data_IF_793918785747
#
_entry.id   IF_793918785747
#
_cell.length_a   1.000
_cell.length_b   1.000
_cell.length_c   1.000
_cell.angle_alpha   90.00
_cell.angle_beta   90.00
_cell.angle_gamma   90.00
#
_symmetry.space_group_name_H-M   'P 1'
#
loop_
_entity.id
_entity.type
_entity.pdbx_description
1 polymer ?
#
# COMPACT_ATOMS: atom_id res chain seq x y z
N UNK A 1 -46.56 -73.08 -128.65
CA UNK A 1 -46.06 -74.55 -127.67
C UNK A 1 -45.75 -73.13 -126.21
N UNK A 2 -45.84 -73.62 -125.37
CA UNK A 2 -45.01 -73.22 -124.28
C UNK A 2 -44.90 -71.53 -123.51
N UNK A 3 -45.58 -71.59 -122.17
CA UNK A 3 -45.22 -71.02 -121.04
C UNK A 3 -43.82 -69.98 -120.92
N UNK A 4 -44.74 -68.61 -120.41
CA UNK A 4 -44.18 -68.50 -118.89
C UNK A 4 -45.37 -67.41 -118.19
N UNK A 5 -45.94 -67.80 -117.45
CA UNK A 5 -46.64 -66.89 -116.87
C UNK A 5 -45.16 -66.57 -115.66
N UNK A 6 -45.98 -65.53 -114.83
CA UNK A 6 -44.88 -65.47 -113.02
C UNK A 6 -44.04 -64.01 -112.94
N UNK A 7 -44.74 -62.78 -113.10
CA UNK A 7 -44.57 -61.45 -112.61
C UNK A 7 -45.22 -60.71 -112.25
N UNK A 8 -46.55 -61.18 -111.90
CA UNK A 8 -47.59 -60.33 -111.48
C UNK A 8 -47.92 -60.43 -109.79
N UNK A 9 -46.77 -59.90 -109.13
CA UNK A 9 -47.10 -59.90 -107.68
C UNK A 9 -45.98 -58.72 -106.93
N UNK A 10 -45.83 -57.51 -108.09
CA UNK A 10 -45.17 -56.90 -107.35
C UNK A 10 -45.36 -55.06 -107.66
N UNK A 11 -47.30 -55.42 -108.01
CA UNK A 11 -47.67 -54.22 -108.10
C UNK A 11 -48.86 -53.89 -106.73
N UNK A 12 -48.84 -53.00 -106.14
CA UNK A 12 -49.60 -51.90 -105.23
C UNK A 12 -49.05 -52.70 -103.59
N UNK A 13 -48.22 -52.50 -103.33
CA UNK A 13 -48.03 -52.19 -101.97
C UNK A 13 -47.79 -50.18 -101.78
N UNK A 14 -48.98 -49.42 -101.53
CA UNK A 14 -48.70 -48.04 -101.82
C UNK A 14 -48.09 -47.70 -100.76
N UNK A 15 -46.56 -47.52 -101.16
CA UNK A 15 -46.15 -46.19 -99.39
C UNK A 15 -46.93 -45.04 -99.38
N UNK A 16 -47.37 -44.64 -98.41
CA UNK A 16 -47.79 -43.36 -98.21
C UNK A 16 -46.58 -42.29 -97.90
N UNK A 17 -46.30 -41.68 -98.76
CA UNK A 17 -44.91 -41.16 -98.81
C UNK A 17 -46.02 -39.68 -98.16
N UNK A 18 -44.97 -39.15 -96.67
CA UNK A 18 -45.38 -37.79 -96.22
C UNK A 18 -44.22 -37.03 -96.81
N UNK A 19 -44.80 -36.18 -97.59
CA UNK A 19 -43.91 -35.11 -98.24
C UNK A 19 -43.90 -33.61 -97.27
N UNK A 20 -42.18 -33.57 -96.83
CA UNK A 20 -42.24 -31.85 -95.80
C UNK A 20 -42.43 -31.22 -97.32
N UNK A 21 -42.59 -29.87 -96.95
CA UNK A 21 -43.04 -28.88 -97.66
C UNK A 21 -41.07 -28.15 -97.52
N UNK A 22 -40.92 -28.17 -98.67
CA UNK A 22 -39.36 -27.28 -98.74
C UNK A 22 -39.98 -26.47 -99.95
N UNK A 23 -39.89 -24.90 -99.36
CA UNK A 23 -39.71 -24.06 -100.44
C UNK A 23 -38.09 -23.17 -100.59
N UNK A 24 -37.72 -23.45 -101.59
CA UNK A 24 -36.55 -23.00 -102.01
C UNK A 24 -35.31 -23.96 -101.49
N UNK A 25 -35.57 -25.28 -101.07
CA UNK A 25 -34.78 -26.38 -100.42
C UNK A 25 -35.04 -27.77 -101.43
N UNK A 26 -34.43 -28.79 -101.63
CA UNK A 26 -35.23 -29.78 -102.51
C UNK A 26 -34.71 -31.04 -101.30
N UNK A 27 -34.06 -30.65 -100.06
CA UNK A 27 -33.54 -31.79 -98.94
C UNK A 27 -33.95 -30.88 -97.32
N UNK A 28 -35.57 -30.18 -97.67
CA UNK A 28 -35.72 -30.05 -96.32
C UNK A 28 -35.36 -30.67 -94.91
N UNK A 29 -35.11 -29.81 -94.32
CA UNK A 29 -34.95 -30.94 -92.77
C UNK A 29 -36.00 -31.75 -91.94
N UNK A 30 -35.18 -32.73 -92.01
CA UNK A 30 -36.01 -34.09 -91.02
C UNK A 30 -37.23 -33.81 -90.17
N UNK A 31 -36.84 -32.66 -89.52
CA UNK A 31 -37.19 -31.58 -88.13
C UNK A 31 -38.38 -30.98 -88.57
N UNK A 32 -38.70 -30.52 -89.49
CA UNK A 32 -39.11 -29.35 -90.01
C UNK A 32 -40.40 -29.43 -91.26
N UNK A 33 -41.57 -29.48 -90.56
CA UNK A 33 -42.98 -29.76 -91.34
C UNK A 33 -42.63 -28.75 -92.58
N UNK A 34 -42.56 -27.51 -92.45
CA UNK A 34 -42.23 -26.51 -93.27
C UNK A 34 -40.99 -25.82 -93.21
N UNK A 35 -39.58 -25.57 -94.03
CA UNK A 35 -38.94 -25.12 -94.79
C UNK A 35 -38.55 -24.39 -95.65
N UNK A 36 -38.08 -23.29 -95.21
CA UNK A 36 -37.93 -21.75 -96.38
C UNK A 36 -36.88 -21.52 -96.25
N UNK A 37 -36.23 -21.39 -97.48
CA UNK A 37 -34.76 -20.84 -97.55
C UNK A 37 -34.11 -20.43 -98.71
N UNK A 38 -34.06 -19.18 -98.48
CA UNK A 38 -33.09 -17.90 -99.70
C UNK A 38 -31.98 -17.18 -99.14
N UNK A 39 -31.37 -16.97 -99.99
CA UNK A 39 -29.89 -16.27 -99.63
C UNK A 39 -30.50 -14.32 -99.84
N UNK A 40 -31.51 -14.19 -100.15
CA UNK A 40 -32.11 -12.88 -100.47
C UNK A 40 -33.71 -12.53 -100.19
N UNK A 41 -34.49 -13.78 -100.53
CA UNK A 41 -35.65 -13.46 -99.94
C UNK A 41 -36.22 -13.80 -98.75
N UNK A 42 -37.66 -12.98 -98.37
CA UNK A 42 -38.16 -12.93 -96.98
C UNK A 42 -39.55 -13.97 -97.00
N UNK A 43 -39.54 -14.20 -95.82
CA UNK A 43 -41.40 -14.61 -96.29
C UNK A 43 -42.27 -13.35 -95.45
N UNK A 44 -43.44 -13.42 -96.49
CA UNK A 44 -44.09 -12.62 -96.53
C UNK A 44 -45.52 -12.79 -95.22
N UNK A 45 -45.80 -12.92 -94.85
CA UNK A 45 -46.59 -13.51 -93.58
C UNK A 45 -47.86 -12.63 -94.11
N UNK A 46 -49.32 -13.37 -93.60
CA UNK A 46 -50.39 -12.88 -94.07
C UNK A 46 -50.82 -11.13 -93.29
N UNK A 47 -50.77 -10.31 -94.21
CA UNK A 47 -50.96 -9.13 -93.92
C UNK A 47 -52.22 -8.69 -93.92
N UNK A 48 -52.96 -9.05 -92.44
CA UNK A 48 -54.47 -9.01 -91.73
C UNK A 48 -54.99 -7.34 -91.51
N UNK A 49 -55.86 -7.04 -92.01
CA UNK A 49 -56.58 -5.60 -90.94
C UNK A 49 -57.18 -5.94 -90.17
N UNK A 50 -56.93 -6.46 -88.49
CA UNK A 50 -57.60 -7.02 -87.84
C UNK A 50 -58.76 -5.76 -87.14
N UNK A 51 -59.26 -5.90 -86.54
CA UNK A 51 -60.87 -5.09 -85.97
C UNK A 51 -60.33 -4.86 -84.96
N UNK A 52 -59.34 -5.89 -83.74
CA UNK A 52 -59.29 -5.43 -82.15
C UNK A 52 -58.74 -6.87 -81.65
N UNK A 53 -58.29 -6.51 -80.38
CA UNK A 53 -57.46 -7.78 -79.63
C UNK A 53 -58.33 -9.13 -79.72
N UNK A 54 -59.55 -9.02 -79.28
CA UNK A 54 -60.78 -10.40 -79.77
C UNK A 54 -61.42 -10.40 -81.02
N UNK A 55 -60.74 -10.06 -81.97
CA UNK A 55 -61.10 -10.60 -83.46
C UNK A 55 -61.20 -11.87 -84.14
N UNK A 56 -62.30 -12.70 -83.68
CA UNK A 56 -62.65 -13.46 -84.34
C UNK A 56 -63.20 -13.87 -86.03
N UNK A 57 -63.30 -13.20 -86.16
CA UNK A 57 -63.94 -12.61 -88.20
C UNK A 57 -63.57 -12.57 -88.99
N UNK A 58 -62.14 -11.62 -88.74
CA UNK A 58 -61.29 -11.18 -90.22
C UNK A 58 -60.43 -12.32 -90.39
N UNK A 59 -60.42 -13.37 -89.90
CA UNK A 59 -59.74 -14.59 -90.49
C UNK A 59 -60.87 -15.96 -90.57
N UNK A 60 -61.09 -16.08 -91.65
CA UNK A 60 -62.40 -17.24 -92.17
C UNK A 60 -61.94 -18.36 -91.61
N UNK A 61 -62.93 -19.23 -91.29
CA UNK A 61 -62.87 -20.67 -90.48
C UNK A 61 -62.40 -20.81 -89.01
N UNK A 62 -62.06 -19.68 -88.31
CA UNK A 62 -61.88 -19.28 -86.94
C UNK A 62 -60.11 -19.48 -86.61
N UNK A 63 -59.97 -18.64 -85.44
CA UNK A 63 -58.72 -18.48 -85.33
C UNK A 63 -57.78 -20.04 -84.19
N UNK A 64 -57.16 -20.35 -84.97
CA UNK A 64 -56.00 -21.42 -84.25
C UNK A 64 -55.45 -20.67 -83.07
N UNK A 65 -54.66 -21.07 -82.19
CA UNK A 65 -53.52 -21.48 -81.14
C UNK A 65 -52.06 -21.46 -82.25
N UNK A 66 -51.78 -20.43 -81.77
CA UNK A 66 -50.39 -19.75 -82.50
C UNK A 66 -50.63 -18.96 -84.01
N UNK A 67 -51.54 -18.87 -84.14
CA UNK A 67 -51.79 -18.36 -85.95
C UNK A 67 -51.43 -16.96 -85.60
N UNK A 68 -50.22 -16.85 -86.75
CA UNK A 68 -49.61 -15.51 -86.80
C UNK A 68 -49.90 -15.02 -88.54
N UNK A 69 -50.20 -13.82 -87.92
CA UNK A 69 -50.21 -12.59 -88.97
C UNK A 69 -49.50 -11.53 -88.77
N UNK A 70 -49.67 -10.60 -89.54
CA UNK A 70 -48.75 -9.63 -89.94
C UNK A 70 -50.21 -8.15 -89.79
N UNK A 71 -50.63 -7.50 -88.71
CA UNK A 71 -51.60 -6.95 -88.29
C UNK A 71 -51.63 -5.52 -89.52
N UNK A 72 -52.01 -4.94 -89.94
CA UNK A 72 -52.32 -3.56 -90.71
C UNK A 72 -52.65 -2.53 -89.79
N UNK A 73 -53.88 -2.34 -89.26
CA UNK A 73 -54.58 -1.88 -88.73
C UNK A 73 -53.67 -1.17 -87.27
N UNK A 74 -54.23 0.27 -87.19
CA UNK A 74 -53.86 1.08 -85.91
C UNK A 74 -55.08 1.59 -85.45
N UNK A 75 -55.00 1.69 -84.17
CA UNK A 75 -56.59 1.98 -82.97
C UNK A 75 -56.18 1.60 -81.92
N UNK A 76 -56.66 1.55 -80.84
CA UNK A 76 -56.57 2.08 -79.79
C UNK A 76 -56.32 0.96 -78.81
N UNK A 77 -56.84 -0.25 -79.60
CA UNK A 77 -55.91 -1.69 -79.07
C UNK A 77 -54.99 -2.59 -79.64
N UNK A 78 -54.43 -2.21 -81.09
CA UNK A 78 -53.76 -2.90 -82.24
C UNK A 78 -52.79 -1.27 -82.41
N UNK A 79 -51.77 -1.50 -83.06
CA UNK A 79 -50.88 -1.04 -83.66
C UNK A 79 -50.13 -2.02 -84.50
N UNK A 80 -49.75 -1.80 -86.15
CA UNK A 80 -48.86 -2.34 -87.15
C UNK A 80 -47.95 -3.47 -86.20
N UNK A 81 -47.85 -4.51 -86.79
CA UNK A 81 -46.95 -5.19 -85.91
C UNK A 81 -47.43 -6.99 -86.46
N UNK A 82 -46.95 -7.87 -85.55
CA UNK A 82 -46.71 -9.14 -85.97
C UNK A 82 -47.49 -9.67 -84.61
N UNK A 83 -48.37 -10.50 -84.64
CA UNK A 83 -49.78 -10.83 -84.09
C UNK A 83 -49.32 -12.71 -84.31
N UNK A 84 -49.69 -13.32 -82.73
CA UNK A 84 -50.44 -14.34 -82.98
C UNK A 84 -51.48 -14.74 -82.15
N UNK A 85 -51.95 -15.17 -82.34
CA UNK A 85 -53.30 -16.38 -81.48
C UNK A 85 -53.25 -16.77 -80.12
N UNK A 86 -53.67 -16.17 -79.34
CA UNK A 86 -53.64 -16.97 -77.99
C UNK A 86 -54.90 -16.61 -76.90
N UNK A 87 -55.39 -17.48 -76.13
CA UNK A 87 -56.31 -17.40 -75.06
C UNK A 87 -57.13 -16.57 -75.93
N UNK A 88 -57.97 -16.77 -76.94
CA UNK A 88 -59.06 -16.29 -77.17
C UNK A 88 -58.63 -14.45 -77.60
N UNK A 89 -57.36 -14.17 -77.94
CA UNK A 89 -56.81 -12.94 -78.62
C UNK A 89 -55.90 -12.60 -79.09
N UNK A 90 -55.69 -11.46 -79.79
CA UNK A 90 -54.74 -11.39 -80.61
C UNK A 90 -53.24 -10.44 -79.65
N UNK A 91 -52.11 -11.53 -79.37
CA UNK A 91 -51.00 -11.02 -78.91
C UNK A 91 -50.11 -10.34 -80.09
N UNK A 92 -49.22 -9.29 -79.55
CA UNK A 92 -48.34 -8.92 -80.21
C UNK A 92 -46.90 -9.21 -79.67
N UNK A 93 -46.53 -9.76 -80.93
CA UNK A 93 -44.98 -9.84 -80.44
C UNK A 93 -44.22 -8.30 -80.48
N UNK A 94 -43.70 -8.22 -78.72
CA UNK A 94 -43.01 -7.06 -78.81
C UNK A 94 -41.39 -7.06 -78.90
N UNK A 95 -40.53 -5.95 -79.17
CA UNK A 95 -39.36 -5.80 -79.59
C UNK A 95 -38.76 -4.64 -78.52
N UNK A 96 -38.00 -4.91 -78.37
CA UNK A 96 -37.17 -3.45 -77.68
C UNK A 96 -37.06 -1.98 -77.96
N UNK A 97 -37.66 -1.70 -79.38
CA UNK A 97 -38.32 -0.50 -79.46
C UNK A 97 -39.62 -0.53 -78.85
N UNK A 98 -40.74 -1.12 -79.02
CA UNK A 98 -41.77 -1.32 -78.18
C UNK A 98 -41.88 -0.77 -76.83
N UNK A 99 -40.50 -1.56 -76.23
CA UNK A 99 -40.58 -1.51 -74.98
C UNK A 99 -40.62 0.37 -74.77
N UNK A 100 -41.56 0.84 -73.88
CA UNK A 100 -41.76 2.34 -73.75
C UNK A 100 -41.41 2.16 -72.18
N UNK A 101 -40.13 2.97 -71.78
CA UNK A 101 -39.33 3.01 -70.85
C UNK A 101 -40.09 2.58 -69.81
N UNK A 102 -40.26 1.40 -68.51
CA UNK A 102 -41.32 1.79 -67.39
C UNK A 102 -39.96 2.71 -66.51
N UNK A 103 -40.18 3.91 -66.67
CA UNK A 103 -39.21 4.69 -65.84
C UNK A 103 -39.40 4.42 -64.00
N UNK A 104 -39.45 3.37 -63.82
CA UNK A 104 -39.28 2.79 -62.27
C UNK A 104 -38.24 4.02 -61.73
N UNK A 105 -38.96 4.87 -60.71
CA UNK A 105 -38.06 5.11 -60.09
C UNK A 105 -36.78 4.95 -59.12
N UNK A 106 -35.79 5.05 -59.15
CA UNK A 106 -34.63 4.67 -58.64
C UNK A 106 -34.19 5.58 -57.38
N UNK A 107 -33.07 5.17 -56.58
CA UNK A 107 -32.84 5.69 -55.57
C UNK A 107 -32.14 7.13 -55.83
N UNK A 108 -32.23 8.46 -55.61
CA UNK A 108 -31.65 9.88 -55.50
C UNK A 108 -30.63 10.45 -54.79
N UNK A 109 -31.04 10.40 -53.69
CA UNK A 109 -30.59 11.16 -52.50
C UNK A 109 -30.49 10.65 -51.49
N UNK A 110 -29.91 10.33 -50.24
CA UNK A 110 -29.53 10.53 -48.67
C UNK A 110 -29.79 11.43 -48.10
N UNK A 111 -30.54 11.59 -47.51
CA UNK A 111 -30.37 13.19 -47.09
C UNK A 111 -31.05 13.31 -45.60
N UNK A 112 -29.78 14.16 -44.51
CA UNK A 112 -30.53 14.49 -43.28
C UNK A 112 -31.05 15.92 -43.12
N UNK A 113 -32.27 15.90 -42.37
CA UNK A 113 -32.84 17.34 -42.78
C UNK A 113 -34.40 17.21 -41.89
N UNK A 114 -34.49 18.50 -41.10
CA UNK A 114 -35.97 18.23 -40.28
C UNK A 114 -35.88 17.43 -38.85
N UNK A 115 -34.53 16.75 -38.51
CA UNK A 115 -34.69 15.67 -37.49
C UNK A 115 -34.89 14.30 -37.61
N UNK A 116 -35.23 14.09 -39.24
CA UNK A 116 -35.21 12.64 -40.20
C UNK A 116 -33.97 12.54 -41.22
N UNK A 117 -33.65 11.20 -41.28
CA UNK A 117 -33.37 10.50 -42.43
C UNK A 117 -34.10 10.32 -43.71
N UNK A 118 -33.70 10.83 -44.77
CA UNK A 118 -34.75 10.74 -45.45
C UNK A 118 -34.01 9.75 -46.82
N UNK A 119 -34.92 9.17 -47.73
CA UNK A 119 -34.50 8.61 -48.93
C UNK A 119 -34.89 9.00 -50.31
N UNK A 120 -34.56 10.13 -50.87
CA UNK A 120 -35.46 10.48 -51.96
C UNK A 120 -35.28 9.14 -53.40
N UNK A 121 -36.54 9.45 -54.22
CA UNK A 121 -36.02 8.50 -55.41
C UNK A 121 -36.06 9.46 -56.57
N UNK A 122 -35.62 8.90 -57.81
CA UNK A 122 -35.80 10.23 -58.95
C UNK A 122 -36.78 10.87 -59.64
N UNK A 123 -37.66 10.63 -58.71
CA UNK A 123 -39.45 11.34 -58.66
C UNK A 123 -39.38 12.49 -57.74
N UNK A 124 -38.48 12.52 -56.73
CA UNK A 124 -38.49 12.95 -55.37
C UNK A 124 -39.83 12.84 -54.82
N UNK A 125 -40.53 11.28 -54.79
CA UNK A 125 -40.67 10.79 -53.44
C UNK A 125 -40.01 10.67 -51.89
N UNK A 126 -40.28 10.20 -51.27
CA UNK A 126 -39.14 9.87 -50.06
C UNK A 126 -39.68 9.07 -48.66
N UNK A 127 -38.61 8.34 -48.30
CA UNK A 127 -39.20 7.80 -47.24
C UNK A 127 -38.21 8.09 -46.07
N UNK A 128 -39.19 7.99 -44.82
CA UNK A 128 -38.33 8.64 -43.54
C UNK A 128 -38.70 7.72 -42.32
N UNK A 129 -37.18 8.24 -41.17
CA UNK A 129 -36.91 7.52 -40.58
C UNK A 129 -36.49 8.63 -39.52
N UNK A 130 -37.39 9.23 -38.23
CA UNK A 130 -37.17 10.10 -37.30
C UNK A 130 -35.58 9.69 -36.34
N UNK A 131 -34.89 10.99 -36.66
CA UNK A 131 -33.43 10.34 -35.94
C UNK A 131 -33.64 10.14 -34.61
N UNK A 132 -34.56 10.91 -33.61
CA UNK A 132 -34.81 10.27 -32.20
C UNK A 132 -35.08 9.21 -32.41
N UNK A 133 -35.43 8.39 -32.78
CA UNK A 133 -35.85 6.89 -33.24
C UNK A 133 -34.19 5.76 -33.23
N UNK A 134 -33.82 6.46 -33.56
CA UNK A 134 -32.48 5.75 -33.88
C UNK A 134 -31.36 6.20 -32.82
N UNK A 135 -31.44 7.64 -32.16
CA UNK A 135 -30.91 7.77 -31.35
C UNK A 135 -30.60 6.84 -30.03
N UNK A 136 -30.03 5.76 -30.06
CA UNK A 136 -29.89 5.07 -28.45
C UNK A 136 -29.19 5.96 -27.23
N UNK A 137 -30.33 6.69 -26.83
CA UNK A 137 -29.45 7.48 -25.79
C UNK A 137 -28.71 6.66 -24.54
N UNK A 138 -27.86 7.69 -24.44
CA UNK A 138 -26.68 7.21 -22.83
C UNK A 138 -27.09 8.22 -22.10
N UNK A 139 -27.24 7.78 -20.74
CA UNK A 139 -27.37 9.03 -19.72
C UNK A 139 -26.47 8.82 -18.43
N UNK A 140 -25.86 9.92 -18.01
CA UNK A 140 -25.36 9.91 -16.66
C UNK A 140 -25.67 10.82 -16.05
N UNK A 141 -26.66 10.09 -14.97
CA UNK A 141 -27.36 11.07 -14.12
C UNK A 141 -26.62 10.96 -12.62
N UNK A 142 -26.34 12.83 -12.38
CA UNK A 142 -25.75 12.82 -10.69
C UNK A 142 -27.00 12.54 -9.54
N UNK A 143 -26.55 12.03 -8.42
CA UNK A 143 -27.47 11.53 -7.49
C UNK A 143 -28.36 12.77 -6.88
N UNK A 144 -29.24 12.89 -6.51
CA UNK A 144 -29.62 14.29 -5.83
C UNK A 144 -29.06 14.96 -4.75
N UNK A 145 -29.03 13.17 -4.07
CA UNK A 145 -28.72 14.14 -2.22
C UNK A 145 -27.23 14.55 -2.49
N UNK A 146 -26.53 14.41 -3.11
CA UNK A 146 -24.87 14.78 -3.69
C UNK A 146 -23.77 14.03 -2.89
N UNK A 147 -24.34 12.78 -2.77
CA UNK A 147 -23.65 11.92 -2.12
C UNK A 147 -22.81 11.13 -3.03
N UNK A 148 -22.66 12.09 -3.97
CA UNK A 148 -21.38 11.88 -5.07
C UNK A 148 -21.32 10.37 -5.69
N UNK A 149 -22.78 9.81 -5.78
CA UNK A 149 -23.02 8.72 -6.82
C UNK A 149 -23.62 9.34 -8.13
N UNK A 150 -23.05 8.37 -9.27
CA UNK A 150 -23.81 8.91 -10.41
C UNK A 150 -24.52 7.56 -11.26
N UNK A 151 -25.59 7.66 -11.93
CA UNK A 151 -25.83 6.11 -12.51
C UNK A 151 -25.78 6.61 -14.07
N UNK A 152 -24.88 5.52 -14.76
CA UNK A 152 -24.92 5.62 -15.95
C UNK A 152 -25.59 5.06 -15.92
N UNK A 153 -26.91 5.09 -17.68
CA UNK A 153 -27.47 4.15 -18.28
C UNK A 153 -26.82 4.02 -20.06
N UNK A 154 -26.64 2.54 -20.14
CA UNK A 154 -26.24 2.43 -21.21
C UNK A 154 -27.51 2.15 -22.41
N UNK A 155 -27.08 1.89 -23.81
CA UNK A 155 -28.03 1.98 -24.94
C UNK A 155 -29.14 0.64 -24.59
N UNK A 156 -29.00 -0.25 -24.04
CA UNK A 156 -29.71 -0.94 -23.72
C UNK A 156 -30.43 -0.96 -22.78
N UNK A 157 -30.65 0.21 -21.45
CA UNK A 157 -31.26 0.54 -20.21
C UNK A 157 -30.66 -0.06 -19.18
N UNK A 158 -29.65 -0.55 -19.34
CA UNK A 158 -28.71 -1.21 -18.23
C UNK A 158 -28.28 -0.25 -17.77
N UNK A 159 -28.13 -0.27 -16.18
CA UNK A 159 -27.79 1.06 -15.03
C UNK A 159 -26.56 0.31 -14.50
N UNK A 160 -25.46 1.44 -14.27
CA UNK A 160 -24.48 0.83 -13.38
C UNK A 160 -24.48 2.11 -12.76
N UNK A 161 -24.21 1.97 -11.51
CA UNK A 161 -24.17 2.90 -10.03
C UNK A 161 -22.43 2.86 -9.98
N UNK A 162 -22.00 4.30 -10.17
CA UNK A 162 -20.44 4.41 -10.04
C UNK A 162 -20.83 5.55 -8.47
N UNK A 163 -19.91 4.99 -7.67
CA UNK A 163 -19.81 5.81 -6.09
C UNK A 163 -18.48 5.81 -5.83
N UNK A 164 -18.15 7.20 -6.37
CA UNK A 164 -17.06 7.92 -6.06
C UNK A 164 -16.49 7.79 -4.77
N UNK A 165 -17.16 8.21 -4.10
CA UNK A 165 -16.71 8.13 -2.15
C UNK A 165 -16.58 6.75 -2.02
N UNK A 166 -17.11 5.42 -2.22
CA UNK A 166 -16.91 4.20 -2.06
C UNK A 166 -15.14 3.69 -2.33
N UNK A 167 -14.91 4.37 -3.98
CA UNK A 167 -13.54 4.15 -4.45
C UNK A 167 -12.87 5.01 -4.34
N UNK A 168 -13.27 5.92 -3.62
CA UNK A 168 -12.08 7.37 -3.08
C UNK A 168 -11.82 6.48 -1.06
N UNK A 169 -12.57 5.85 -0.66
CA UNK A 169 -12.47 4.76 0.38
C UNK A 169 -11.76 4.10 0.27
N UNK A 170 -12.21 3.02 -0.57
CA UNK A 170 -11.48 1.66 -0.88
C UNK A 170 -9.81 1.75 -1.72
N UNK A 171 -9.73 3.11 -2.25
CA UNK A 171 -8.38 3.52 -2.98
C UNK A 171 -7.57 4.19 -1.93
N UNK A 172 -7.92 4.65 -0.66
CA UNK A 172 -7.78 5.85 0.17
C UNK A 172 -5.82 5.74 0.44
N UNK A 173 -5.39 4.65 0.31
CA UNK A 173 -3.64 4.31 0.58
C UNK A 173 -3.05 4.52 -0.63
N UNK A 174 -4.00 4.52 -1.80
CA UNK A 174 -3.26 4.55 -3.09
C UNK A 174 -3.57 6.75 -3.11
N UNK A 175 -4.42 6.68 -3.06
CA UNK A 175 -4.55 8.07 -3.29
C UNK A 175 -3.73 9.10 -1.90
N UNK A 176 -3.51 8.72 -0.96
CA UNK A 176 -3.01 9.61 0.01
C UNK A 176 -1.41 9.39 -0.62
N UNK A 177 -0.73 8.15 -0.89
CA UNK A 177 0.66 7.74 -1.25
C UNK A 177 0.69 8.53 -2.25
N UNK A 178 0.67 9.15 -3.66
CA UNK A 178 0.40 9.72 -4.36
C UNK A 178 0.97 11.17 -4.18
N UNK A 179 2.02 11.61 -5.25
CA UNK A 179 3.18 12.73 -4.89
C UNK A 179 2.33 13.79 -5.16
N UNK A 180 1.26 14.37 -5.99
CA UNK A 180 0.64 15.13 -5.98
C UNK A 180 -0.12 15.88 -4.98
N UNK A 181 -1.42 14.50 -4.33
CA UNK A 181 -1.82 14.66 -3.43
C UNK A 181 -0.84 15.14 -2.40
N UNK A 182 -0.29 14.13 -1.96
CA UNK A 182 0.95 14.57 -0.62
C UNK A 182 1.55 16.01 -1.42
N UNK A 183 1.99 16.34 -2.25
CA UNK A 183 1.72 18.01 -2.41
C UNK A 183 1.06 19.22 -1.92
N UNK A 184 0.04 18.71 -2.60
CA UNK A 184 -1.64 19.56 -2.20
C UNK A 184 -1.22 19.63 -0.36
N UNK A 185 -1.75 18.03 -0.13
CA UNK A 185 -2.16 18.68 1.33
C UNK A 185 -0.83 18.85 2.44
N UNK A 186 0.24 19.00 2.19
CA UNK A 186 1.15 19.54 2.67
C UNK A 186 1.14 21.30 2.27
N UNK A 187 0.60 21.51 1.08
CA UNK A 187 0.12 23.11 1.13
C UNK A 187 -0.59 23.30 1.42
N UNK A 188 -2.01 22.83 1.90
CA UNK A 188 -2.65 22.65 2.84
C UNK A 188 -2.82 22.99 4.29
N UNK A 189 -2.08 21.52 4.68
CA UNK A 189 -1.72 22.47 6.37
C UNK A 189 -0.60 23.02 6.33
N UNK A 190 0.55 23.22 5.76
CA UNK A 190 1.59 24.31 6.15
C UNK A 190 1.12 25.36 5.75
N UNK A 191 -0.04 25.86 5.34
CA UNK A 191 -0.52 27.09 4.40
C UNK A 191 -1.46 27.66 5.17
N UNK A 192 -2.22 27.10 5.99
CA UNK A 192 -3.28 27.37 7.17
C UNK A 192 -2.87 27.91 8.39
N UNK A 193 -3.35 28.56 8.66
CA UNK A 193 -2.53 29.62 10.00
C UNK A 193 -2.98 28.55 11.27
N UNK A 194 -2.13 28.72 12.22
CA UNK A 194 -2.60 27.71 13.46
C UNK A 194 -2.24 26.10 13.29
N UNK A 195 -1.72 25.91 12.07
CA UNK A 195 -1.47 24.35 12.17
C UNK A 195 0.31 24.43 12.53
N UNK A 196 0.21 23.29 13.82
CA UNK A 196 2.20 23.53 14.00
C UNK A 196 2.82 21.98 13.04
N UNK A 197 3.92 22.06 12.41
CA UNK A 197 4.50 21.46 11.28
C UNK A 197 5.64 21.03 11.83
N UNK A 198 6.14 19.74 12.01
CA UNK A 198 7.30 19.24 12.31
C UNK A 198 8.11 18.72 11.15
N UNK A 199 9.46 18.98 10.71
CA UNK A 199 10.07 18.73 9.70
C UNK A 199 11.35 17.58 10.19
N UNK A 200 11.24 17.12 11.19
CA UNK A 200 12.18 16.44 11.55
C UNK A 200 13.33 17.31 12.76
N UNK A 201 13.17 18.64 12.72
CA UNK A 201 14.44 19.22 13.49
C UNK A 201 13.66 20.38 14.11
N UNK A 202 12.86 20.83 13.98
CA UNK A 202 12.05 21.95 13.85
C UNK A 202 10.29 22.07 14.40
N UNK A 203 9.54 22.45 15.09
CA UNK A 203 8.96 22.43 15.35
C UNK A 203 8.23 23.89 14.45
N UNK A 204 7.34 24.37 13.43
CA UNK A 204 6.95 25.67 13.17
C UNK A 204 5.29 25.61 12.65
N UNK A 205 4.81 27.36 13.07
CA UNK A 205 3.01 27.07 12.55
C UNK A 205 3.51 28.37 11.50
N UNK A 206 2.18 28.53 11.03
CA UNK A 206 2.09 29.69 10.03
C UNK A 206 1.22 30.95 10.68
N UNK A 207 2.09 32.15 11.07
CA UNK A 207 0.85 33.26 11.71
C UNK A 207 -0.16 33.50 10.73
N UNK A 208 -0.75 34.84 11.28
CA UNK A 208 -2.21 35.17 10.58
C UNK A 208 -1.67 36.10 9.45
N UNK A 209 -0.34 36.14 9.10
CA UNK A 209 0.12 37.04 8.18
C UNK A 209 0.79 36.26 6.72
N UNK A 210 0.10 34.74 6.95
CA UNK A 210 0.56 33.86 6.13
C UNK A 210 2.07 33.19 6.37
N UNK A 211 2.93 33.82 7.15
CA UNK A 211 4.66 33.70 7.67
C UNK A 211 4.49 32.28 8.55
N UNK A 212 5.67 31.14 7.97
CA UNK A 212 6.19 30.39 8.72
C UNK A 212 7.13 30.90 9.83
N UNK A 213 6.80 30.32 11.41
CA UNK A 213 7.33 31.08 12.61
C UNK A 213 7.74 29.68 13.17
N UNK A 214 9.36 29.58 13.93
CA UNK A 214 9.80 28.69 14.33
C UNK A 214 9.05 28.31 16.02
N UNK A 215 8.63 27.61 16.46
CA UNK A 215 8.59 27.22 17.98
C UNK A 215 9.72 26.82 18.80
N UNK A 216 10.30 27.94 19.26
CA UNK A 216 11.69 28.08 19.76
C UNK A 216 11.16 27.26 21.60
N UNK A 217 11.67 26.15 21.11
CA UNK A 217 11.17 24.84 22.69
C UNK A 217 12.44 25.38 23.31
N UNK A 218 13.56 25.70 23.41
CA UNK A 218 14.66 25.86 24.32
C UNK A 218 14.44 27.14 25.10
N UNK A 219 13.55 28.17 24.49
CA UNK A 219 13.41 29.43 24.92
C UNK A 219 11.71 29.25 25.83
N UNK A 220 11.35 28.37 25.46
CA UNK A 220 10.12 28.02 26.43
C UNK A 220 10.41 27.28 27.81
N UNK A 221 11.46 26.23 27.32
CA UNK A 221 11.57 25.39 28.67
C UNK A 221 12.21 26.19 29.41
N UNK A 222 13.64 26.98 28.71
CA UNK A 222 14.18 27.71 29.65
C UNK A 222 13.80 28.94 30.41
N UNK A 223 12.31 29.52 30.02
CA UNK A 223 11.38 30.12 30.62
C UNK A 223 10.48 29.83 31.36
N UNK A 224 10.55 28.81 31.38
CA UNK A 224 9.19 28.07 32.42
C UNK A 224 10.32 27.15 33.51
N UNK A 225 11.76 26.83 33.35
CA UNK A 225 12.53 26.25 33.92
C UNK A 225 12.56 26.71 35.22
N UNK A 226 12.70 26.26 36.80
CA UNK A 226 12.46 26.98 37.93
C UNK A 226 14.37 26.25 38.32
N UNK A 227 14.37 27.63 38.89
CA UNK A 227 16.06 27.27 39.68
C UNK A 227 16.26 26.57 40.89
N UNK A 228 16.79 25.61 40.96
CA UNK A 228 16.97 24.91 42.47
C UNK A 228 18.14 25.19 42.55
N UNK A 229 18.49 25.83 44.28
CA UNK A 229 19.76 26.55 44.67
C UNK A 229 20.26 25.63 45.73
N UNK A 230 21.89 25.93 46.16
CA UNK A 230 22.31 25.28 47.19
C UNK A 230 22.71 26.29 48.02
N UNK A 231 23.02 26.72 49.01
CA UNK A 231 23.61 27.92 49.82
C UNK A 231 23.93 27.34 50.67
N UNK A 232 25.45 28.05 51.04
CA UNK A 232 26.24 28.25 52.72
C UNK A 232 26.00 28.86 52.95
N UNK A 233 25.54 28.67 54.60
CA UNK A 233 25.13 28.86 55.42
C UNK A 233 26.64 30.17 55.88
N UNK A 234 25.94 31.86 55.59
CA UNK A 234 27.08 32.16 55.86
C UNK A 234 28.36 32.30 57.17
N UNK A 235 27.59 32.22 58.19
CA UNK A 235 27.74 31.86 59.56
C UNK A 235 28.87 30.95 59.88
N UNK A 236 29.45 30.23 58.49
CA UNK A 236 30.48 29.22 58.58
C UNK A 236 30.23 28.28 59.59
N UNK A 237 28.93 27.65 59.98
CA UNK A 237 28.50 26.75 60.92
C UNK A 237 28.34 25.17 60.13
N UNK A 238 28.56 25.19 59.32
CA UNK A 238 28.74 24.22 58.34
C UNK A 238 27.13 23.52 57.80
N UNK A 239 26.61 24.87 57.77
CA UNK A 239 24.92 24.28 57.30
C UNK A 239 24.76 24.50 56.08
N UNK A 240 24.11 24.12 55.03
CA UNK A 240 23.42 24.24 53.58
C UNK A 240 22.32 24.16 53.50
N UNK A 241 21.52 25.25 52.93
CA UNK A 241 20.29 25.49 52.34
C UNK A 241 20.33 24.75 50.78
N UNK A 242 19.56 23.96 50.94
CA UNK A 242 19.27 23.02 49.42
C UNK A 242 17.45 24.02 48.94
N UNK A 243 16.91 24.37 48.34
CA UNK A 243 16.12 24.62 47.99
C UNK A 243 15.69 24.33 46.63
N UNK A 244 14.47 23.83 47.00
CA UNK A 244 13.58 22.73 44.88
C UNK A 244 13.09 23.41 44.81
N UNK A 245 12.74 23.12 43.12
CA UNK A 245 11.68 23.95 42.42
C UNK A 245 10.31 24.21 42.83
N UNK A 246 9.40 23.92 43.86
CA UNK A 246 8.54 24.50 44.69
C UNK A 246 9.36 25.20 45.69
N UNK A 247 10.19 25.89 46.12
CA UNK A 247 10.33 26.60 47.29
C UNK A 247 10.72 25.88 48.30
N UNK A 248 10.47 25.08 48.41
CA UNK A 248 10.56 23.94 49.98
C UNK A 248 12.35 24.23 50.28
N UNK A 249 12.51 24.36 51.02
CA UNK A 249 13.97 24.39 51.47
C UNK A 249 14.12 23.27 52.54
N UNK A 250 15.17 22.92 52.37
CA UNK A 250 15.85 21.60 53.49
C UNK A 250 17.10 22.14 53.53
N UNK A 251 17.28 22.22 55.30
CA UNK A 251 18.36 22.39 55.56
C UNK A 251 19.65 21.06 55.89
N UNK A 252 20.75 20.75 55.43
CA UNK A 252 21.82 19.72 55.64
C UNK A 252 22.75 20.81 56.68
N UNK A 253 22.64 20.19 57.88
CA UNK A 253 23.79 20.57 58.86
C UNK A 253 24.22 18.99 59.06
N UNK A 254 25.83 19.40 58.38
CA UNK A 254 27.07 18.86 57.90
C UNK A 254 27.54 18.80 59.34
N UNK A 255 27.68 19.06 60.21
CA UNK A 255 28.54 19.10 61.71
C UNK A 255 27.14 18.14 62.58
N UNK A 256 26.13 18.63 62.94
CA UNK A 256 25.42 17.78 63.24
C UNK A 256 25.53 16.06 62.88
N UNK A 257 25.00 16.07 61.81
CA UNK A 257 25.48 14.27 60.57
C UNK A 257 26.65 13.96 61.52
N UNK A 258 27.67 15.05 61.21
CA UNK A 258 28.90 14.07 61.40
C UNK A 258 29.14 13.74 63.46
N UNK A 259 28.37 14.63 64.52
CA UNK A 259 28.46 14.51 65.76
C UNK A 259 27.33 13.00 65.73
N UNK A 260 26.19 13.09 64.79
CA UNK A 260 25.25 11.92 65.27
C UNK A 260 25.90 10.68 64.61
N UNK A 261 26.71 10.45 63.95
CA UNK A 261 27.32 9.43 63.06
C UNK A 261 28.60 9.23 63.59
N UNK A 262 29.04 10.01 64.64
CA UNK A 262 30.35 9.75 65.04
C UNK A 262 31.03 8.47 65.42
N UNK A 263 29.99 7.69 66.24
CA UNK A 263 30.36 6.50 66.41
C UNK A 263 31.03 5.49 65.42
N UNK A 264 30.13 5.43 64.23
CA UNK A 264 30.43 5.14 62.95
C UNK A 264 31.62 5.24 62.13
N UNK A 265 31.96 6.76 62.45
CA UNK A 265 32.59 7.17 61.74
C UNK A 265 34.22 6.91 62.59
N UNK A 266 34.42 7.23 63.27
CA UNK A 266 35.00 6.70 64.50
C UNK A 266 35.74 4.97 64.27
N UNK A 267 34.83 4.10 64.20
CA UNK A 267 34.53 2.68 64.03
C UNK A 267 35.73 2.50 62.63
N UNK A 268 35.36 3.36 61.32
CA UNK A 268 35.80 3.20 60.53
C UNK A 268 37.51 2.69 60.37
N UNK A 269 37.74 1.79 59.68
CA UNK A 269 39.07 1.56 59.71
C UNK A 269 40.09 2.48 59.09
N UNK A 270 39.56 2.97 57.93
CA UNK A 270 40.76 4.13 57.49
C UNK A 270 40.63 5.28 58.51
N UNK A 271 40.07 5.80 58.67
CA UNK A 271 39.77 6.90 59.96
C UNK A 271 40.41 6.42 61.42
N UNK A 272 40.91 5.31 62.00
CA UNK A 272 41.42 4.51 62.70
C UNK A 272 42.84 4.20 62.28
N UNK A 273 43.04 4.14 61.29
CA UNK A 273 44.51 4.26 60.47
C UNK A 273 45.06 5.32 60.54
N UNK A 274 44.77 6.38 60.07
CA UNK A 274 44.81 7.82 59.89
C UNK A 274 45.06 8.28 61.52
N UNK A 275 43.94 8.42 62.60
CA UNK A 275 43.90 8.43 63.90
C UNK A 275 45.30 7.68 64.54
N UNK A 276 45.58 6.39 64.33
CA UNK A 276 46.66 5.98 64.79
C UNK A 276 48.40 6.48 64.66
N UNK A 277 47.99 6.92 62.96
CA UNK A 277 49.36 7.28 62.82
C UNK A 277 49.57 9.00 63.06
N UNK A 278 48.24 9.76 63.65
CA UNK A 278 48.61 11.06 64.65
C UNK A 278 48.76 10.91 65.71
N UNK A 279 48.43 10.01 66.45
CA UNK A 279 48.48 9.92 67.89
C UNK A 279 49.77 9.27 68.01
N UNK A 280 50.53 8.50 67.36
CA UNK A 280 51.37 7.82 67.09
C UNK A 280 53.03 8.57 66.82
N UNK A 281 52.53 9.53 66.03
CA UNK A 281 53.52 10.22 65.25
C UNK A 281 53.72 11.71 65.85
N UNK A 282 52.73 11.94 66.79
CA UNK A 282 53.06 13.23 67.43
C UNK A 282 54.26 13.23 68.68
N UNK A 283 55.23 13.65 68.78
CA UNK A 283 56.14 13.10 69.39
C UNK A 283 55.65 13.72 70.97
N UNK A 284 55.93 12.78 72.12
CA UNK A 284 56.03 12.90 73.67
C UNK A 284 54.49 11.85 73.58
N UNK A 285 53.90 11.30 72.56
CA UNK A 285 52.35 10.40 73.36
C UNK A 285 53.05 9.22 73.81
N UNK A 286 52.62 8.80 74.94
CA UNK A 286 53.26 7.22 75.03
C UNK A 286 52.02 6.25 74.27
N UNK A 287 52.07 5.46 73.66
CA UNK A 287 51.34 4.24 73.28
C UNK A 287 51.70 2.81 73.63
N UNK A 288 50.61 2.38 73.80
CA UNK A 288 50.18 1.31 74.47
C UNK A 288 50.16 0.15 73.59
N UNK A 289 50.74 -0.86 72.95
CA UNK A 289 50.55 -2.24 72.14
C UNK A 289 49.52 -2.82 72.41
N UNK A 290 50.04 -3.33 73.62
CA UNK A 290 49.29 -4.59 74.43
C UNK A 290 50.32 -5.36 74.75
N UNK A 291 51.83 -4.89 74.59
CA UNK A 291 53.54 -5.30 74.88
C UNK A 291 53.78 -4.60 75.85
N UNK A 292 54.22 -3.20 74.85
CA UNK A 292 55.26 -2.54 75.53
C UNK A 292 54.92 -1.27 75.09
N UNK A 293 55.63 -0.17 76.34
CA UNK A 293 54.71 1.28 76.37
C UNK A 293 55.90 2.36 74.77
N UNK A 294 55.54 2.64 74.39
CA UNK A 294 56.38 3.16 73.38
C UNK A 294 56.04 4.80 73.37
N UNK A 295 56.91 5.77 72.70
CA UNK A 295 56.36 7.14 72.77
C UNK A 295 57.44 7.41 71.36
N UNK A 296 57.21 8.61 70.25
CA UNK A 296 58.07 8.93 69.82
C UNK A 296 59.18 10.36 70.02
N UNK A 297 60.11 10.11 69.79
CA UNK A 297 60.70 10.96 70.21
C UNK A 297 61.18 12.32 69.20
N UNK A 298 61.99 13.62 69.57
CA UNK A 298 62.11 14.51 69.07
C UNK A 298 62.50 14.14 67.05
N UNK A 299 63.04 13.22 67.07
CA UNK A 299 63.39 12.70 65.92
C UNK A 299 62.74 12.13 64.63
N UNK A 300 61.22 11.74 65.12
CA UNK A 300 60.80 10.79 64.91
C UNK A 300 60.69 9.42 65.32
N UNK A 301 61.81 8.74 65.93
CA UNK A 301 61.73 7.45 66.17
C UNK A 301 61.42 6.91 67.38
N UNK A 302 60.30 5.78 67.17
CA UNK A 302 60.21 5.10 68.34
C UNK A 302 60.55 4.59 69.27
N UNK A 303 60.60 4.78 70.73
CA UNK A 303 61.18 4.34 71.56
C UNK A 303 60.71 3.44 72.77
N UNK A 304 60.98 2.31 73.19
CA UNK A 304 60.63 1.49 74.19
C UNK A 304 60.68 2.27 75.76
N UNK A 305 59.81 2.11 75.95
CA UNK A 305 59.73 2.39 77.52
C UNK A 305 59.94 1.04 78.89
N UNK A 306 61.38 0.81 79.11
CA UNK A 306 61.43 0.35 79.60
C UNK A 306 61.13 0.08 80.97
N UNK A 307 60.13 -0.67 81.39
CA UNK A 307 59.48 -0.82 82.52
C UNK A 307 60.50 -1.26 83.66
N UNK A 308 60.88 -2.93 83.05
CA UNK A 308 61.51 -3.66 83.87
C UNK A 308 62.90 -3.29 84.31
N UNK A 309 63.66 -1.94 83.51
CA UNK A 309 65.15 -1.76 83.65
C UNK A 309 64.57 -0.21 84.72
N UNK A 310 63.72 0.07 84.59
CA UNK A 310 63.16 1.23 85.69
C UNK A 310 62.78 0.94 87.22
N UNK A 311 61.83 0.02 87.13
CA UNK A 311 62.44 -1.04 88.53
C UNK A 311 63.35 -1.43 89.10
N UNK A 312 63.90 -2.59 88.15
CA UNK A 312 65.63 -3.03 88.95
C UNK A 312 66.29 -1.87 89.01
N UNK A 313 66.32 -0.72 88.40
CA UNK A 313 67.30 0.30 88.68
C UNK A 313 66.97 1.16 90.03
N UNK A 314 65.44 0.32 90.17
CA UNK A 314 65.23 1.54 91.81
C UNK A 314 65.13 0.57 92.59
N UNK A 315 65.12 -0.70 92.20
CA UNK A 315 65.35 -2.05 93.71
C UNK A 315 66.42 -1.74 93.83
N UNK A 316 66.45 -1.87 95.96
CA UNK A 316 67.32 -1.70 96.63
C UNK A 316 67.38 -2.87 97.89
N UNK A 317 67.64 -4.08 96.88
CA UNK A 317 68.56 -5.42 97.71
C UNK A 317 68.24 -5.60 99.24
N UNK A 318 67.50 -6.12 99.18
CA UNK A 318 67.37 -7.13 100.74
C UNK A 318 68.74 -7.98 100.50
N UNK A 319 69.50 -7.65 102.21
CA UNK A 319 70.22 -8.91 102.60
C UNK A 319 70.37 -9.55 103.28
N UNK A 320 70.88 -10.92 103.49
CA UNK A 320 70.87 -11.76 104.61
C UNK A 320 72.25 -12.33 104.68
N UNK A 321 73.29 -12.06 106.02
CA UNK A 321 74.42 -12.00 105.91
C UNK A 321 75.02 -12.95 107.05
N UNK A 322 75.75 -14.19 107.03
CA UNK A 322 76.03 -14.71 107.81
C UNK A 322 77.14 -14.43 108.70
N UNK A 323 77.54 -14.17 109.64
CA UNK A 323 78.17 -13.71 110.53
C UNK A 323 79.58 -14.48 111.06
N UNK A 324 80.90 -14.08 110.07
CA UNK A 324 82.21 -14.89 109.80
C UNK A 324 82.72 -15.25 111.03
N UNK A 325 82.78 -15.36 112.00
CA UNK A 325 82.42 -15.46 113.15
C UNK A 325 82.60 -17.29 113.91
N UNK A 326 81.65 -17.91 112.79
CA UNK A 326 80.61 -18.98 112.85
C UNK A 326 80.18 -19.57 114.11
N UNK A 327 79.75 -17.90 114.52
CA UNK A 327 78.67 -18.04 116.33
C UNK A 327 77.70 -18.46 116.37
N UNK A 328 76.99 -18.84 114.31
CA UNK A 328 75.48 -19.24 114.46
C UNK A 328 74.23 -17.82 114.53
N UNK A 329 75.50 -16.47 114.05
CA UNK A 329 74.23 -14.91 113.86
C UNK A 329 74.26 -15.11 112.29
N UNK A 330 73.31 -14.32 112.18
CA UNK A 330 72.82 -14.23 110.58
C UNK A 330 72.36 -12.48 110.81
N UNK A 331 72.92 -11.59 109.51
CA UNK A 331 72.25 -10.11 109.64
C UNK A 331 71.17 -9.85 109.08
N UNK A 332 70.28 -9.79 108.84
CA UNK A 332 69.31 -9.56 107.30
C UNK A 332 69.13 -7.70 107.47
N UNK A 333 69.36 -7.29 106.76
CA UNK A 333 69.32 -5.92 105.97
C UNK A 333 67.94 -5.60 105.32
N UNK A 334 67.29 -4.64 105.56
CA UNK A 334 66.42 -4.17 104.63
C UNK A 334 66.40 -3.29 103.93
N UNK A 335 65.47 -2.83 103.04
CA UNK A 335 65.57 -1.80 102.28
C UNK A 335 66.14 -0.34 102.77
N UNK A 336 65.61 -0.01 103.86
CA UNK A 336 66.01 1.32 104.91
C UNK A 336 67.36 0.90 105.14
N UNK A 337 67.96 0.08 104.83
CA UNK A 337 69.62 -0.57 105.55
C UNK A 337 69.29 -0.75 106.88
N UNK A 338 68.33 -1.11 107.26
CA UNK A 338 67.99 -1.96 109.11
C UNK A 338 68.34 -2.26 109.22
N UNK A 339 69.72 -3.14 110.29
CA UNK A 339 69.98 -4.69 110.24
C UNK A 339 69.56 -5.43 111.41
N UNK A 340 68.90 -6.04 111.24
CA UNK A 340 68.67 -6.82 112.27
C UNK A 340 69.15 -8.24 112.29
N UNK A 341 69.69 -8.63 113.80
CA UNK A 341 70.44 -9.76 113.88
C UNK A 341 69.59 -10.32 114.37
N UNK A 342 69.99 -12.16 113.94
CA UNK A 342 68.96 -13.29 114.10
C UNK A 342 70.19 -14.31 114.87
N UNK A 343 70.38 -14.66 116.13
CA UNK A 343 71.18 -15.62 116.68
C UNK A 343 70.64 -17.03 116.83
N UNK A 344 70.76 -17.77 115.71
CA UNK A 344 70.28 -18.63 115.93
C UNK A 344 70.43 -19.87 117.11
N UNK A 345 72.04 -19.12 117.53
CA UNK A 345 72.46 -20.25 118.48
C UNK A 345 71.66 -19.80 119.79
N UNK A 346 71.81 -18.81 120.22
CA UNK A 346 70.51 -18.05 121.22
C UNK A 346 69.81 -18.50 121.07
N UNK A 347 68.43 -18.62 120.22
CA UNK A 347 67.20 -18.67 120.16
C UNK A 347 67.15 -20.38 120.48
N UNK A 348 68.41 -21.27 119.71
CA UNK A 348 68.20 -22.62 120.44
C UNK A 348 68.68 -22.84 121.75
N UNK A 349 69.48 -22.23 122.68
CA UNK A 349 69.46 -22.19 123.92
C UNK A 349 68.42 -21.89 124.98
N UNK A 350 67.56 -20.62 124.22
CA UNK A 350 66.76 -20.00 125.43
C UNK A 350 65.39 -21.07 124.70
N UNK A 351 65.04 -21.89 123.98
CA UNK A 351 63.99 -22.76 123.66
C UNK A 351 64.40 -23.85 123.76
N UNK A 352 65.35 -24.24 124.42
CA UNK A 352 66.23 -25.36 124.51
C UNK A 352 65.03 -26.50 125.22
N UNK A 353 64.75 -26.38 126.08
CA UNK A 353 63.09 -27.26 126.87
C UNK A 353 62.50 -27.22 126.07
N UNK A 354 62.05 -26.10 125.43
CA UNK A 354 60.64 -26.66 124.33
C UNK A 354 61.21 -27.43 123.59
N UNK A 355 61.87 -27.17 122.64
CA UNK A 355 62.95 -27.51 121.43
C UNK A 355 62.60 -29.04 121.70
N UNK A 356 63.30 -29.66 123.04
CA UNK A 356 63.40 -30.80 123.41
C UNK A 356 62.35 -31.82 123.83
N UNK A 357 61.23 -31.00 124.21
CA UNK A 357 60.40 -31.62 124.77
C UNK A 357 58.99 -31.61 123.78
N UNK A 358 58.94 -30.61 122.64
CA UNK A 358 58.50 -31.16 121.60
C UNK A 358 58.87 -32.76 120.78
N UNK A 359 57.59 -33.30 120.98
CA UNK A 359 57.72 -34.83 120.74
C UNK A 359 57.20 -34.66 119.25
#
# INVERSE_FOLDING_TARGET
MKKRWILLSAFCTGAMSYAQVGIGTGTPNLSAQLEISSDNRGVLIPQVPLKGASDTKTIENGNVESLLVYNTTTNNELQPGYYYWKDASWHRLLTDLDRKEWELPGNKSFVVEDGLLKLYDSQDNFVFIEIEQLNIVTTLVKDANGNGQYTYTNEEGTAVVIDVQADVINNFEEIINNTEVQEILNQVINNIGGNVSYDGSDFTYVNENGQTTTIDIEAIVKANETITTLVKDANGNGQYTYTNEEGTAVVIDVQADVIQNFEEIINNTEVQEILNQVINNIGGNVSYDGSDFTYVNENGQTTTIDIEAIVKANETITTLVKDANGNGQYTYTNEEGTAVVIDVQADVINNFEEIINNT
#
